data_IF_987207822860
#
_entry.id   IF_987207822860
#
_cell.length_a   1.000
_cell.length_b   1.000
_cell.length_c   1.000
_cell.angle_alpha   90.00
_cell.angle_beta   90.00
_cell.angle_gamma   90.00
#
_symmetry.space_group_name_H-M   'P 1'
#
loop_
_entity.id
_entity.type
_entity.pdbx_description
1 polymer ?
#
# COMPACT_ATOMS: atom_id res chain seq x y z
N UNK A 1 -38.44 -32.26 82.05
CA UNK A 1 -37.85 -31.16 81.80
C UNK A 1 -36.73 -31.44 81.29
N UNK A 2 -36.45 -31.38 79.91
CA UNK A 2 -35.14 -31.50 78.94
C UNK A 2 -35.42 -30.52 77.64
N UNK A 3 -34.77 -28.75 77.94
CA UNK A 3 -35.25 -28.33 76.54
C UNK A 3 -34.57 -28.43 75.83
N UNK A 4 -34.59 -28.54 74.10
CA UNK A 4 -33.93 -28.68 73.07
C UNK A 4 -34.05 -27.14 72.18
N UNK A 5 -33.04 -26.82 72.40
CA UNK A 5 -32.49 -25.21 71.88
C UNK A 5 -32.31 -25.59 70.33
N UNK A 6 -32.94 -25.22 69.39
CA UNK A 6 -32.47 -25.44 68.01
C UNK A 6 -32.13 -23.55 67.48
N UNK A 7 -30.73 -23.70 67.26
CA UNK A 7 -30.16 -22.84 66.98
C UNK A 7 -30.51 -22.51 65.56
N UNK A 8 -31.16 -21.90 64.91
CA UNK A 8 -31.38 -21.13 63.82
C UNK A 8 -29.88 -20.76 62.81
N UNK A 9 -28.62 -21.14 62.38
CA UNK A 9 -27.99 -20.63 60.96
C UNK A 9 -28.15 -20.65 59.96
N UNK A 10 -28.50 -18.90 59.43
CA UNK A 10 -28.59 -18.86 58.14
C UNK A 10 -27.30 -18.92 57.19
N UNK A 11 -27.71 -19.84 56.11
CA UNK A 11 -27.39 -20.20 55.38
C UNK A 11 -27.90 -19.47 53.67
N UNK A 12 -27.20 -17.68 54.05
CA UNK A 12 -28.16 -17.19 52.45
C UNK A 12 -26.76 -16.40 52.53
N UNK A 13 -25.62 -15.91 52.54
CA UNK A 13 -24.90 -15.40 52.60
C UNK A 13 -23.42 -15.53 51.44
N UNK A 14 -23.72 -16.92 50.73
CA UNK A 14 -22.24 -17.34 50.47
C UNK A 14 -22.60 -17.40 48.91
N UNK A 15 -23.69 -17.26 48.13
CA UNK A 15 -23.72 -16.91 46.86
C UNK A 15 -23.61 -15.86 46.29
N UNK A 16 -22.89 -14.50 46.68
CA UNK A 16 -22.21 -13.09 45.84
C UNK A 16 -20.92 -13.39 46.13
N UNK A 17 -20.22 -14.15 46.82
CA UNK A 17 -18.92 -14.43 46.40
C UNK A 17 -18.39 -15.39 45.47
N UNK A 18 -18.81 -15.96 44.54
CA UNK A 18 -18.33 -16.29 43.52
C UNK A 18 -19.27 -15.61 42.58
N UNK A 19 -18.97 -14.69 42.06
CA UNK A 19 -18.30 -14.88 40.73
C UNK A 19 -16.65 -14.31 40.55
N UNK A 20 -16.37 -15.29 39.87
CA UNK A 20 -15.54 -15.47 39.54
C UNK A 20 -15.11 -14.64 38.64
N UNK A 21 -14.00 -13.54 38.16
CA UNK A 21 -14.24 -11.83 37.61
C UNK A 21 -14.15 -12.43 36.11
N UNK A 22 -15.58 -12.34 35.77
CA UNK A 22 -15.46 -12.10 34.33
C UNK A 22 -15.00 -11.23 34.04
N UNK A 23 -13.60 -12.01 33.29
CA UNK A 23 -12.88 -10.94 32.47
C UNK A 23 -13.43 -11.35 30.93
N UNK A 24 -14.30 -10.37 30.81
CA UNK A 24 -14.56 -10.07 28.90
C UNK A 24 -13.46 -10.10 27.76
N UNK A 25 -13.52 -11.21 27.54
CA UNK A 25 -12.68 -11.82 26.52
C UNK A 25 -11.87 -10.17 25.97
N UNK A 26 -11.45 -9.41 25.93
CA UNK A 26 -10.84 -8.28 25.53
C UNK A 26 -10.27 -8.42 24.28
N UNK A 27 -10.99 -8.13 23.22
CA UNK A 27 -10.41 -8.14 21.61
C UNK A 27 -9.05 -7.69 21.59
N UNK A 28 -8.31 -8.76 20.98
CA UNK A 28 -6.77 -8.10 20.98
C UNK A 28 -6.83 -6.78 20.28
N UNK A 29 -5.94 -5.92 20.18
CA UNK A 29 -5.90 -4.64 19.25
C UNK A 29 -5.73 -4.97 17.85
N UNK A 30 -6.59 -4.71 16.91
CA UNK A 30 -6.15 -4.84 15.64
C UNK A 30 -4.71 -4.36 15.39
N UNK A 31 -4.38 -4.59 14.43
CA UNK A 31 -2.71 -4.43 14.02
C UNK A 31 -3.24 -3.16 13.20
N UNK A 32 -2.13 -1.71 13.51
CA UNK A 32 -2.41 -0.95 12.41
C UNK A 32 -1.92 -1.08 10.91
N UNK A 33 -2.92 -0.49 9.84
CA UNK A 33 -2.29 -1.06 8.64
C UNK A 33 -0.73 -0.51 8.66
N UNK A 34 0.25 -1.80 8.12
CA UNK A 34 1.83 -1.13 8.08
C UNK A 34 2.22 -0.52 6.53
N UNK A 35 2.24 0.50 6.71
CA UNK A 35 2.76 1.70 5.54
C UNK A 35 4.11 1.59 5.36
N UNK A 36 4.71 0.50 6.24
CA UNK A 36 6.51 0.74 6.32
C UNK A 36 7.52 0.14 4.96
N UNK A 37 6.48 -0.95 4.44
CA UNK A 37 6.86 -1.73 2.76
C UNK A 37 6.13 -0.34 1.46
N UNK A 38 5.52 0.88 1.83
CA UNK A 38 5.01 1.69 1.00
C UNK A 38 6.37 2.36 0.30
N UNK A 39 6.65 2.25 -0.82
CA UNK A 39 8.52 2.56 -1.77
C UNK A 39 7.69 3.18 -2.63
N UNK A 40 8.08 4.66 -2.62
CA UNK A 40 7.69 5.25 -3.95
C UNK A 40 8.61 5.46 -4.55
N UNK A 41 8.58 4.63 -5.95
CA UNK A 41 9.81 4.74 -6.97
C UNK A 41 9.11 5.68 -7.95
N UNK A 42 10.10 7.21 -7.57
CA UNK A 42 9.85 7.72 -9.16
C UNK A 42 10.62 8.06 -10.28
N UNK A 43 10.83 6.54 -10.91
CA UNK A 43 11.32 6.58 -11.88
C UNK A 43 10.33 6.90 -13.21
N UNK A 44 11.60 7.62 -14.05
CA UNK A 44 10.91 8.35 -15.01
C UNK A 44 10.74 7.25 -16.54
N UNK A 45 9.23 7.25 -16.61
CA UNK A 45 8.87 6.02 -17.63
C UNK A 45 9.14 5.87 -19.02
N UNK A 46 10.22 7.09 -19.29
CA UNK A 46 11.16 6.77 -20.59
C UNK A 46 11.73 5.42 -20.66
N UNK A 47 11.56 5.00 -22.06
CA UNK A 47 12.19 3.74 -22.21
C UNK A 47 13.98 4.05 -21.77
N UNK A 48 14.41 5.27 -22.83
CA UNK A 48 15.78 5.39 -22.78
C UNK A 48 16.14 5.71 -21.22
N UNK A 49 15.91 6.49 -20.71
CA UNK A 49 16.62 6.86 -19.31
C UNK A 49 16.30 5.62 -18.24
N UNK A 50 15.07 4.38 -18.23
CA UNK A 50 15.12 3.50 -17.71
C UNK A 50 16.36 2.68 -18.07
N UNK A 51 16.67 2.63 -19.19
CA UNK A 51 17.94 2.02 -19.92
C UNK A 51 19.15 1.93 -19.60
N UNK A 52 19.11 3.63 -19.23
CA UNK A 52 19.96 3.82 -18.49
C UNK A 52 20.60 4.05 -17.22
N UNK A 53 19.60 3.06 -16.64
CA UNK A 53 19.47 2.92 -15.14
C UNK A 53 19.34 4.33 -14.23
N UNK A 54 18.29 5.55 -15.07
CA UNK A 54 18.00 6.47 -14.52
C UNK A 54 19.40 7.79 -14.64
N UNK A 55 20.16 7.37 -15.52
CA UNK A 55 21.49 8.70 -15.57
C UNK A 55 21.28 8.90 -16.92
N UNK A 56 20.06 9.63 -17.20
CA UNK A 56 19.71 10.18 -18.37
C UNK A 56 19.94 12.36 -17.81
N UNK A 57 20.13 12.54 -17.48
CA UNK A 57 20.30 13.68 -17.23
C UNK A 57 21.07 14.21 -17.91
N UNK A 58 22.46 13.93 -18.27
CA UNK A 58 23.41 14.35 -19.14
C UNK A 58 23.00 13.52 -20.95
N UNK A 59 21.93 13.15 -21.02
CA UNK A 59 22.01 12.24 -22.31
C UNK A 59 20.71 12.33 -22.72
N UNK A 60 20.26 13.58 -22.21
CA UNK A 60 18.68 14.15 -22.65
C UNK A 60 18.57 14.63 -23.73
N UNK A 61 18.78 13.66 -25.04
CA UNK A 61 19.08 14.30 -26.37
C UNK A 61 17.52 13.67 -26.91
N UNK A 62 16.52 13.28 -26.61
CA UNK A 62 14.99 13.08 -27.28
C UNK A 62 13.66 13.61 -26.22
N UNK A 63 12.57 13.72 -26.69
CA UNK A 63 11.82 13.84 -26.26
C UNK A 63 11.44 13.56 -24.75
N UNK A 64 11.84 12.14 -24.66
CA UNK A 64 11.69 12.11 -23.04
C UNK A 64 12.40 12.59 -21.89
N UNK A 65 13.64 14.02 -22.39
CA UNK A 65 14.27 14.84 -21.94
C UNK A 65 13.02 15.76 -21.02
N UNK A 66 12.29 15.88 -21.43
CA UNK A 66 11.42 16.66 -20.96
C UNK A 66 10.69 16.76 -19.66
N UNK A 67 10.37 15.85 -18.99
CA UNK A 67 10.19 15.72 -17.45
C UNK A 67 11.58 15.92 -16.76
N UNK A 68 12.69 15.49 -17.48
CA UNK A 68 13.81 14.83 -16.28
C UNK A 68 15.30 16.03 -16.77
N UNK A 69 15.37 16.65 -18.20
CA UNK A 69 16.42 17.51 -17.91
C UNK A 69 15.77 18.25 -19.33
N UNK A 70 14.58 19.21 -19.15
CA UNK A 70 14.32 20.48 -20.30
C UNK A 70 15.08 21.15 -21.06
N UNK A 71 16.23 21.16 -20.98
CA UNK A 71 17.11 21.47 -21.52
C UNK A 71 18.10 21.07 -22.04
N UNK A 72 18.06 20.14 -22.08
CA UNK A 72 18.20 18.71 -23.28
C UNK A 72 17.10 18.93 -24.80
N UNK A 73 16.03 19.59 -24.81
CA UNK A 73 15.34 19.97 -26.15
C UNK A 73 15.70 20.33 -26.39
N UNK A 74 16.73 21.34 -26.17
CA UNK A 74 17.37 22.36 -27.50
C UNK A 74 18.36 21.15 -28.72
N UNK A 75 18.16 19.62 -28.62
CA UNK A 75 18.74 18.94 -29.33
C UNK A 75 18.21 18.57 -30.23
N UNK A 76 16.92 18.80 -30.10
CA UNK A 76 15.74 18.36 -31.00
C UNK A 76 15.53 19.50 -32.08
N UNK A 77 15.63 18.83 -33.21
CA UNK A 77 15.80 19.85 -34.76
C UNK A 77 14.36 20.21 -35.37
N UNK A 78 13.07 19.08 -34.63
CA UNK A 78 12.11 18.83 -35.78
C UNK A 78 11.13 18.30 -34.83
N UNK A 79 10.00 18.82 -34.88
CA UNK A 79 8.71 18.00 -34.17
C UNK A 79 8.87 16.89 -34.05
N UNK A 80 8.56 16.31 -32.87
CA UNK A 80 8.60 15.11 -32.03
C UNK A 80 7.10 14.56 -31.32
N UNK A 81 6.79 13.46 -31.30
CA UNK A 81 6.28 13.03 -30.28
C UNK A 81 6.87 11.40 -30.08
N UNK A 82 6.37 11.20 -28.82
CA UNK A 82 6.71 9.73 -28.06
C UNK A 82 6.17 9.25 -27.32
N UNK A 83 5.66 8.47 -27.09
CA UNK A 83 4.61 7.15 -26.21
C UNK A 83 5.95 6.22 -25.24
N UNK A 84 5.58 5.93 -24.35
CA UNK A 84 6.51 5.10 -23.94
C UNK A 84 5.04 4.67 -22.48
N UNK A 85 5.50 3.19 -22.43
CA UNK A 85 5.15 2.13 -21.46
C UNK A 85 6.10 1.35 -20.67
N UNK A 86 5.59 1.71 -19.31
CA UNK A 86 6.35 0.71 -18.30
C UNK A 86 5.77 0.06 -17.26
N UNK A 87 6.06 -1.50 -17.57
CA UNK A 87 5.24 -1.99 -16.50
C UNK A 87 6.85 -2.86 -15.69
N UNK A 88 6.22 -2.81 -14.10
CA UNK A 88 7.20 -3.17 -13.18
C UNK A 88 6.11 -4.21 -12.06
N UNK A 89 6.58 -5.23 -11.88
CA UNK A 89 6.32 -6.23 -10.79
C UNK A 89 7.08 -6.56 -9.55
N UNK A 90 6.43 -6.52 -8.50
CA UNK A 90 7.35 -6.29 -7.27
C UNK A 90 6.28 -7.77 -6.06
N UNK A 91 7.62 -7.97 -5.74
CA UNK A 91 6.92 -9.32 -4.67
C UNK A 91 7.46 -8.91 -3.48
N UNK A 92 7.02 -8.93 -2.39
CA UNK A 92 7.28 -8.81 -0.96
C UNK A 92 6.78 -9.93 0.10
N UNK A 93 8.26 -10.56 0.79
CA UNK A 93 8.04 -11.64 1.30
C UNK A 93 7.54 -10.95 3.12
N UNK A 94 7.00 -10.62 4.09
CA UNK A 94 7.23 -10.64 5.50
C UNK A 94 7.26 -11.82 6.19
N UNK A 95 8.27 -12.04 7.33
CA UNK A 95 7.92 -12.48 8.34
C UNK A 95 7.07 -12.38 9.36
N UNK A 96 5.62 -13.50 9.60
CA UNK A 96 5.07 -13.20 10.33
C UNK A 96 5.62 -13.54 11.96
N UNK A 97 4.97 -12.03 12.60
CA UNK A 97 5.68 -12.05 13.68
C UNK A 97 5.16 -13.04 15.28
N UNK A 98 5.07 -14.42 15.18
CA UNK A 98 5.33 -15.68 15.93
C UNK A 98 6.95 -15.94 16.16
N UNK A 99 7.19 -15.91 17.58
CA UNK A 99 8.34 -16.46 18.02
C UNK A 99 8.79 -17.72 17.74
N UNK A 100 7.43 -18.80 17.51
CA UNK A 100 7.74 -20.43 17.49
C UNK A 100 7.54 -20.98 16.13
N UNK A 101 7.90 -19.54 15.33
CA UNK A 101 8.00 -20.58 13.88
C UNK A 101 8.21 -19.55 12.90
N UNK A 102 9.58 -20.04 12.24
CA UNK A 102 10.43 -19.56 11.30
C UNK A 102 10.43 -19.24 10.06
N UNK A 103 8.96 -20.18 10.32
CA UNK A 103 9.12 -20.59 7.86
C UNK A 103 7.71 -20.01 7.98
N UNK A 104 6.46 -19.22 8.48
CA UNK A 104 5.87 -18.47 7.80
C UNK A 104 6.14 -16.94 6.85
N UNK A 105 6.34 -17.52 5.95
CA UNK A 105 6.70 -15.97 5.02
C UNK A 105 4.86 -16.28 4.03
N UNK A 106 3.94 -15.32 4.25
CA UNK A 106 3.41 -14.18 3.82
C UNK A 106 3.92 -13.80 2.13
N UNK A 107 4.14 -14.61 1.30
CA UNK A 107 3.82 -13.78 -0.27
C UNK A 107 2.90 -12.94 -0.27
N UNK A 108 3.28 -11.88 -0.68
CA UNK A 108 2.38 -10.57 -1.30
C UNK A 108 2.29 -10.71 -2.66
N UNK A 109 1.35 -10.87 -3.08
CA UNK A 109 1.10 -11.14 -4.67
C UNK A 109 1.14 -9.94 -5.36
N UNK A 110 2.17 -9.38 -6.41
CA UNK A 110 2.62 -8.29 -6.97
C UNK A 110 1.75 -6.67 -7.00
N UNK A 111 2.40 -6.17 -6.79
CA UNK A 111 2.29 -4.54 -7.17
C UNK A 111 2.32 -4.49 -8.92
N UNK A 112 1.31 -4.85 -9.33
CA UNK A 112 1.43 -4.13 -10.67
C UNK A 112 1.90 -2.23 -10.92
N UNK A 113 3.00 -1.79 -11.49
CA UNK A 113 3.11 -1.00 -11.55
C UNK A 113 2.91 -0.14 -13.04
N UNK A 114 2.10 0.50 -13.32
CA UNK A 114 2.00 1.00 -15.17
C UNK A 114 2.07 2.13 -14.98
N UNK A 115 3.15 2.99 -15.42
CA UNK A 115 3.56 4.27 -16.02
C UNK A 115 3.13 3.76 -17.34
N UNK A 116 2.63 5.37 -17.72
CA UNK A 116 2.54 5.95 -18.96
C UNK A 116 2.85 7.20 -19.11
N UNK A 117 3.46 7.46 -20.42
CA UNK A 117 3.94 9.01 -20.78
C UNK A 117 4.32 8.97 -22.27
N UNK A 118 3.10 10.09 -22.32
CA UNK A 118 3.25 10.82 -24.22
C UNK A 118 3.77 12.24 -23.84
N UNK A 119 4.60 12.32 -24.58
CA UNK A 119 5.34 13.47 -25.13
C UNK A 119 4.61 14.37 -26.52
N UNK A 120 4.67 15.98 -26.74
CA UNK A 120 4.96 16.14 -28.03
C UNK A 120 5.94 17.51 -27.77
N UNK A 121 6.62 17.33 -28.93
CA UNK A 121 8.23 18.35 -28.60
C UNK A 121 7.70 19.02 -30.25
N UNK A 122 7.69 20.36 -29.99
CA UNK A 122 7.96 21.63 -31.36
C UNK A 122 9.14 22.38 -30.69
N UNK A 123 10.15 21.92 -32.02
CA UNK A 123 11.30 23.39 -31.44
C UNK A 123 10.93 24.42 -32.54
N UNK A 124 11.00 25.61 -32.10
CA UNK A 124 10.71 26.45 -32.74
C UNK A 124 11.98 27.58 -32.62
N UNK A 125 11.86 28.89 -33.74
CA UNK A 125 12.69 29.85 -33.67
C UNK A 125 13.46 30.16 -32.60
N UNK A 126 14.65 29.98 -31.88
CA UNK A 126 14.97 30.53 -30.44
C UNK A 126 14.45 29.36 -29.00
N UNK A 127 13.77 28.77 -29.33
CA UNK A 127 13.64 28.21 -28.25
C UNK A 127 13.02 26.37 -28.65
N UNK A 128 12.34 25.78 -27.17
CA UNK A 128 11.89 24.68 -27.64
C UNK A 128 10.53 24.50 -26.89
N UNK A 129 9.45 24.17 -27.46
CA UNK A 129 8.26 23.90 -26.17
C UNK A 129 8.30 22.42 -26.54
N UNK A 130 7.99 21.62 -25.09
CA UNK A 130 7.07 20.88 -25.27
C UNK A 130 5.95 20.09 -24.03
N UNK A 131 4.97 19.55 -24.54
CA UNK A 131 4.10 19.12 -23.50
C UNK A 131 3.89 17.60 -23.14
N UNK A 132 3.80 17.11 -22.01
CA UNK A 132 3.94 15.62 -21.71
C UNK A 132 2.73 15.81 -20.73
N UNK A 133 2.28 14.26 -20.76
CA UNK A 133 1.74 13.70 -19.21
C UNK A 133 2.23 12.25 -19.05
N UNK A 134 2.41 12.34 -17.96
CA UNK A 134 2.76 10.97 -17.35
C UNK A 134 2.28 10.69 -16.21
N UNK A 135 2.31 9.39 -15.90
CA UNK A 135 1.58 8.28 -14.89
C UNK A 135 2.81 8.13 -14.06
N UNK A 136 2.78 8.66 -13.35
CA UNK A 136 4.01 8.83 -12.38
C UNK A 136 4.53 8.03 -11.61
N UNK A 137 3.17 7.47 -10.44
CA UNK A 137 2.73 6.69 -10.01
C UNK A 137 1.24 5.80 -10.24
N UNK A 138 1.60 4.24 -10.28
CA UNK A 138 0.45 3.69 -10.14
C UNK A 138 0.49 2.24 -9.59
N UNK A 139 0.42 2.67 -8.16
CA UNK A 139 0.70 1.55 -7.48
C UNK A 139 -0.87 1.07 -6.87
N UNK A 140 -0.62 -0.54 -6.59
CA UNK A 140 -1.80 -1.49 -6.03
C UNK A 140 -1.54 -2.34 -5.19
N UNK A 141 -1.93 -1.87 -3.61
CA UNK A 141 -1.46 -3.21 -2.35
C UNK A 141 -2.88 -3.32 -1.80
N UNK A 142 -2.49 -5.17 -1.75
CA UNK A 142 -4.11 -4.99 -1.32
C UNK A 142 -3.32 -6.57 -0.38
N UNK A 143 -4.04 -6.07 1.09
CA UNK A 143 -3.11 -6.49 2.11
C UNK A 143 -4.69 -7.58 2.54
N UNK A 144 -4.50 -8.71 2.85
CA UNK A 144 -4.82 -9.61 3.80
C UNK A 144 -4.41 -10.08 4.80
N UNK A 145 -5.14 -9.65 6.50
CA UNK A 145 -4.98 -9.90 7.74
C UNK A 145 -6.01 -11.63 7.93
N UNK A 146 -5.69 -12.53 8.15
CA UNK A 146 -6.53 -13.40 8.69
C UNK A 146 -5.84 -13.23 10.19
N UNK A 147 -6.86 -12.80 11.07
CA UNK A 147 -6.80 -12.95 12.69
C UNK A 147 -7.15 -14.94 13.20
N UNK A 148 -6.45 -15.63 13.26
CA UNK A 148 -6.66 -17.14 13.84
C UNK A 148 -6.11 -16.51 15.13
N UNK A 149 -6.90 -16.77 15.85
CA UNK A 149 -6.34 -17.38 17.91
C UNK A 149 -7.44 -18.92 17.91
N UNK A 150 -7.19 -19.67 16.84
CA UNK A 150 -7.78 -20.87 16.95
C UNK A 150 -7.23 -22.11 16.77
N UNK A 151 -5.95 -22.69 17.43
CA UNK A 151 -5.16 -23.15 17.36
C UNK A 151 -6.23 -24.89 17.94
N UNK A 152 -5.93 -25.81 17.33
CA UNK A 152 -6.49 -27.12 17.84
C UNK A 152 -5.33 -27.57 18.71
N UNK A 153 -5.89 -27.90 20.08
CA UNK A 153 -6.10 -28.98 20.82
C UNK A 153 -6.84 -28.81 22.46
N UNK A 154 -7.83 -29.80 22.39
CA UNK A 154 -8.04 -29.65 23.14
C UNK A 154 -9.41 -28.39 23.80
N UNK A 155 -10.78 -28.74 23.64
CA UNK A 155 -11.75 -28.16 23.56
C UNK A 155 -12.21 -27.60 24.89
N UNK A 156 -11.40 -26.87 25.58
CA UNK A 156 -12.11 -26.64 27.14
C UNK A 156 -13.27 -26.08 26.85
N UNK A 157 -14.35 -26.09 28.27
CA UNK A 157 -16.01 -25.54 28.09
C UNK A 157 -15.90 -23.86 28.51
N UNK A 158 -14.65 -23.11 28.62
CA UNK A 158 -14.36 -21.78 28.27
C UNK A 158 -14.16 -21.22 26.38
N UNK A 159 -13.70 -22.28 25.74
CA UNK A 159 -14.45 -21.83 24.63
C UNK A 159 -15.69 -21.95 23.73
N UNK A 160 -16.36 -22.73 24.54
CA UNK A 160 -18.19 -22.75 24.26
C UNK A 160 -18.82 -22.04 24.79
N UNK A 161 -18.42 -21.11 25.73
CA UNK A 161 -19.26 -20.50 26.69
C UNK A 161 -18.73 -19.16 26.03
N UNK A 162 -17.91 -18.60 26.15
CA UNK A 162 -17.17 -17.21 25.58
C UNK A 162 -16.07 -17.22 24.71
N UNK A 163 -15.99 -18.25 23.56
CA UNK A 163 -14.54 -18.65 23.28
C UNK A 163 -14.65 -18.60 21.51
N UNK A 164 -15.47 -18.17 20.81
CA UNK A 164 -16.01 -18.53 19.75
C UNK A 164 -15.17 -16.54 19.29
N UNK A 165 -13.58 -16.97 18.93
CA UNK A 165 -12.65 -16.08 18.97
C UNK A 165 -12.17 -16.31 17.02
N UNK A 166 -13.77 -16.07 16.57
CA UNK A 166 -13.70 -15.60 15.06
C UNK A 166 -13.79 -14.06 14.82
N UNK A 167 -12.22 -13.37 15.44
CA UNK A 167 -12.23 -12.17 14.78
C UNK A 167 -12.62 -12.33 13.29
N UNK A 168 -13.27 -11.00 12.58
CA UNK A 168 -13.36 -11.31 11.43
C UNK A 168 -12.25 -10.94 10.63
N UNK A 169 -11.39 -11.06 9.36
CA UNK A 169 -10.45 -11.27 8.83
C UNK A 169 -11.05 -9.93 8.31
N UNK A 170 -9.36 -9.29 7.88
CA UNK A 170 -9.37 -7.59 7.19
C UNK A 170 -9.22 -7.92 5.94
N UNK A 171 -9.36 -7.27 4.79
CA UNK A 171 -8.63 -6.91 3.43
C UNK A 171 -8.90 -5.54 3.35
N UNK A 172 -7.61 -5.33 3.07
CA UNK A 172 -7.48 -3.43 2.58
C UNK A 172 -6.70 -3.35 1.41
N UNK A 173 -7.49 -2.70 0.58
CA UNK A 173 -6.87 -2.62 -0.58
C UNK A 173 -6.64 -0.66 -0.71
N UNK A 174 -5.41 -0.56 -1.31
CA UNK A 174 -4.79 0.64 -1.28
C UNK A 174 -4.48 0.86 -2.48
N UNK A 175 -5.45 2.04 -3.24
CA UNK A 175 -5.13 2.07 -4.74
C UNK A 175 -4.83 3.59 -4.46
N UNK A 176 -3.20 4.15 -5.43
CA UNK A 176 -2.60 5.17 -5.60
C UNK A 176 -2.02 5.67 -6.78
N UNK A 177 -2.59 6.47 -7.33
CA UNK A 177 -2.06 6.86 -8.79
C UNK A 177 -1.73 8.40 -8.63
N UNK A 178 -0.79 8.56 -9.21
CA UNK A 178 -0.19 9.94 -9.50
C UNK A 178 0.21 10.41 -10.95
N UNK A 179 -0.80 11.80 -11.34
CA UNK A 179 -0.88 11.69 -12.44
C UNK A 179 0.07 13.70 -12.73
N UNK A 180 1.45 13.31 -13.80
CA UNK A 180 1.11 14.71 -14.23
C UNK A 180 1.06 14.84 -15.52
N UNK A 181 0.33 16.53 -15.36
CA UNK A 181 0.43 16.87 -17.11
C UNK A 181 1.64 18.27 -16.77
N UNK A 182 1.55 18.53 -17.66
CA UNK A 182 3.33 19.30 -17.61
C UNK A 182 3.63 19.86 -19.00
N UNK A 183 4.31 21.29 -18.94
CA UNK A 183 4.93 21.68 -20.22
C UNK A 183 6.07 22.34 -19.74
N UNK A 184 6.94 22.25 -20.64
CA UNK A 184 8.78 22.46 -20.63
C UNK A 184 9.09 23.58 -21.82
N UNK A 185 9.80 24.55 -22.03
CA UNK A 185 10.35 25.26 -22.41
C UNK A 185 11.80 25.00 -22.18
N UNK A 186 12.72 25.15 -23.49
CA UNK A 186 14.07 25.28 -23.17
C UNK A 186 14.71 25.89 -23.91
N UNK A 187 15.80 27.11 -23.82
CA UNK A 187 16.28 27.53 -24.52
C UNK A 187 18.26 27.71 -24.83
N UNK A 188 18.24 27.79 -25.95
CA UNK A 188 19.94 27.69 -26.38
C UNK A 188 20.13 28.76 -26.30
N UNK A 189 21.29 29.09 -25.26
CA UNK A 189 21.92 30.82 -25.10
C UNK A 189 22.92 30.73 -25.56
N UNK A 190 23.68 29.51 -25.70
CA UNK A 190 24.82 29.24 -26.73
C UNK A 190 25.22 28.11 -27.22
N UNK A 191 26.56 27.41 -27.88
CA UNK A 191 26.57 26.41 -28.35
C UNK A 191 26.87 25.49 -27.72
N UNK A 192 27.08 25.69 -25.88
CA UNK A 192 27.47 24.98 -24.58
C UNK A 192 26.80 24.80 -24.04
N UNK A 193 25.91 25.86 -23.71
CA UNK A 193 24.99 26.09 -22.72
C UNK A 193 23.43 26.29 -23.07
N UNK A 194 22.85 25.39 -22.08
CA UNK A 194 21.36 25.72 -22.64
C UNK A 194 20.39 25.91 -21.38
N UNK A 195 19.42 26.19 -20.85
CA UNK A 195 18.23 26.76 -20.10
C UNK A 195 16.94 26.22 -20.20
N UNK A 196 16.34 24.98 -19.55
CA UNK A 196 15.05 24.68 -19.52
C UNK A 196 14.64 24.96 -18.24
N UNK A 197 13.09 24.96 -18.25
CA UNK A 197 12.52 25.10 -17.00
C UNK A 197 11.11 23.81 -17.60
N UNK A 198 10.18 23.59 -16.59
CA UNK A 198 9.14 22.70 -17.09
C UNK A 198 7.83 23.18 -15.45
N UNK A 199 7.02 23.42 -16.39
CA UNK A 199 5.58 23.54 -14.94
C UNK A 199 4.75 22.27 -15.22
N UNK A 200 4.67 21.57 -13.62
CA UNK A 200 3.83 20.52 -13.92
C UNK A 200 2.71 20.74 -12.84
N UNK A 201 1.70 20.25 -13.44
CA UNK A 201 0.07 20.06 -12.57
C UNK A 201 0.08 18.72 -12.00
N UNK A 202 0.04 18.50 -11.05
CA UNK A 202 0.36 16.91 -10.43
C UNK A 202 -1.13 16.77 -9.47
N UNK A 203 -1.55 15.22 -10.07
CA UNK A 203 -3.17 15.16 -9.55
C UNK A 203 -2.65 13.92 -8.72
N UNK A 204 -2.97 13.64 -7.20
CA UNK A 204 -2.66 12.21 -6.82
C UNK A 204 -3.90 11.94 -6.05
N UNK A 205 -4.77 10.37 -6.63
CA UNK A 205 -5.33 9.78 -6.66
C UNK A 205 -5.73 8.55 -5.36
N UNK A 206 -5.89 8.89 -4.31
CA UNK A 206 -6.01 8.12 -3.37
C UNK A 206 -7.41 6.90 -3.11
N UNK A 207 -7.57 5.73 -2.80
CA UNK A 207 -8.39 5.12 -2.40
C UNK A 207 -8.47 3.60 -1.71
N UNK A 208 -9.02 4.20 -0.89
CA UNK A 208 -8.64 3.01 0.54
C UNK A 208 -10.13 2.58 0.54
N UNK A 209 -10.15 1.20 0.52
CA UNK A 209 -11.48 0.26 1.03
C UNK A 209 -10.44 -0.48 1.77
N UNK A 210 -11.73 -0.28 3.13
CA UNK A 210 -11.16 -2.03 4.17
C UNK A 210 -12.61 -2.81 4.28
N UNK A 211 -12.57 -3.79 3.70
CA UNK A 211 -13.48 -5.18 4.10
C UNK A 211 -13.13 -5.85 5.17
N UNK A 212 -14.37 -5.80 6.15
CA UNK A 212 -14.12 -6.91 7.26
C UNK A 212 -14.95 -8.05 7.00
N UNK A 213 -14.72 -9.30 6.82
CA UNK A 213 -15.36 -10.58 6.57
C UNK A 213 -15.09 -11.49 7.53
N UNK A 214 -16.34 -12.24 7.95
CA UNK A 214 -16.16 -13.60 8.82
C UNK A 214 -15.67 -15.04 8.07
N UNK A 215 -15.16 -15.27 8.45
CA UNK A 215 -14.62 -17.03 7.84
C UNK A 215 -15.90 -17.61 7.97
N UNK A 216 -16.28 -17.53 6.13
CA UNK A 216 -17.27 -18.31 5.64
C UNK A 216 -17.58 -20.10 6.05
N UNK A 217 -16.73 -20.71 6.30
CA UNK A 217 -16.38 -21.81 6.98
C UNK A 217 -17.42 -22.19 8.35
N UNK A 218 -17.53 -20.99 8.84
CA UNK A 218 -18.60 -21.14 10.13
C UNK A 218 -19.59 -21.48 9.85
N UNK A 219 -20.16 -20.75 8.82
CA UNK A 219 -21.56 -20.81 8.65
C UNK A 219 -22.44 -21.75 8.32
N UNK A 220 -21.16 -23.02 7.67
CA UNK A 220 -22.08 -24.10 6.45
C UNK A 220 -21.79 -25.35 7.93
N UNK A 221 -21.19 -24.95 9.35
CA UNK A 221 -21.50 -25.99 10.27
C UNK A 221 -22.69 -25.79 10.67
N UNK A 222 -23.66 -26.54 10.86
CA UNK A 222 -24.95 -26.49 11.61
C UNK A 222 -25.12 -27.52 10.93
#
# INVERSE_FOLDING_TARGET
MRELFFRFLPIYFAWFAVIPHLTLAQRPPVLPVDLRYFRVDFIIPGARPSSLGGAFIGAALDETASPINPAGLTYLTRPGASMHQRQSFFSFDEPEGQPDNLDRKKSFDSSIFNQNMVNLVFPLKGFVISSFRQVVLDSRFEFETQQFLTRHSDVDLRYVLGGLGNFPGRMVRLSLQLIDNAIALAFPLSNRLSFGVAGKVSVLKFNLSETTFLDPLILNGS
#
